data_IF_267449673419
#
_entry.id   IF_267449673419
#
_cell.length_a   1.000
_cell.length_b   1.000
_cell.length_c   1.000
_cell.angle_alpha   90.00
_cell.angle_beta   90.00
_cell.angle_gamma   90.00
#
_symmetry.space_group_name_H-M   'P 1'
#
loop_
_entity.id
_entity.type
_entity.pdbx_description
1 polymer ?
#
# COMPACT_ATOMS: atom_id res chain seq x y z
N UNK A 1 14.98 -52.38 1.15
CA UNK A 1 15.32 -50.77 1.23
C UNK A 1 14.03 -50.07 0.74
N UNK A 2 12.86 -49.85 0.03
CA UNK A 2 12.09 -49.10 0.01
C UNK A 2 11.16 -48.69 0.83
N UNK A 3 11.07 -49.55 2.16
CA UNK A 3 9.90 -49.29 3.00
C UNK A 3 10.82 -48.43 4.31
N UNK A 4 11.90 -48.18 4.30
CA UNK A 4 12.69 -47.35 4.78
C UNK A 4 12.78 -46.21 4.73
N UNK A 5 13.02 -45.99 3.55
CA UNK A 5 12.73 -44.63 2.44
C UNK A 5 11.41 -43.78 2.67
N UNK A 6 10.60 -44.79 2.14
CA UNK A 6 8.65 -44.09 2.61
C UNK A 6 8.59 -43.90 3.87
N UNK A 7 9.06 -44.66 4.96
CA UNK A 7 9.23 -44.08 6.75
C UNK A 7 9.65 -42.89 6.77
N UNK A 8 10.58 -42.61 6.12
CA UNK A 8 11.50 -41.36 6.67
C UNK A 8 10.98 -40.47 5.82
N UNK A 9 10.45 -40.79 4.61
CA UNK A 9 9.75 -39.42 3.96
C UNK A 9 8.57 -38.99 4.47
N UNK A 10 8.01 -40.08 5.22
CA UNK A 10 6.36 -39.95 6.10
C UNK A 10 6.30 -38.95 7.53
N UNK A 11 7.54 -39.10 7.82
CA UNK A 11 8.24 -38.62 9.62
C UNK A 11 8.74 -37.31 9.00
N UNK A 12 9.52 -37.01 7.79
CA UNK A 12 9.87 -35.57 7.36
C UNK A 12 8.44 -34.84 7.04
N UNK A 13 7.34 -35.31 6.68
CA UNK A 13 5.99 -34.58 6.00
C UNK A 13 5.63 -34.14 7.17
N UNK A 14 5.66 -35.48 8.25
CA UNK A 14 4.70 -35.29 9.69
C UNK A 14 5.23 -34.10 10.52
N UNK A 15 6.82 -34.17 10.22
CA UNK A 15 7.54 -33.04 11.01
C UNK A 15 7.32 -32.12 10.46
N UNK A 16 7.51 -31.78 9.20
CA UNK A 16 7.78 -30.25 8.52
C UNK A 16 5.99 -29.70 8.65
N UNK A 17 5.13 -30.51 8.75
CA UNK A 17 3.54 -29.95 8.83
C UNK A 17 3.24 -29.73 10.13
N UNK A 18 3.84 -30.64 11.15
CA UNK A 18 3.03 -30.12 12.81
C UNK A 18 4.41 -28.79 12.79
N UNK A 19 5.42 -28.53 12.29
CA UNK A 19 6.33 -27.30 12.11
C UNK A 19 5.90 -26.10 11.54
N UNK A 20 4.86 -26.26 10.65
CA UNK A 20 4.16 -25.40 9.90
C UNK A 20 2.84 -24.84 10.86
N UNK A 21 2.31 -26.33 11.36
CA UNK A 21 1.14 -25.66 12.10
C UNK A 21 1.38 -24.95 13.67
N UNK A 22 2.77 -25.29 14.40
CA UNK A 22 3.14 -24.35 15.36
C UNK A 22 3.77 -23.18 15.14
N UNK A 23 4.08 -22.70 13.44
CA UNK A 23 4.31 -21.34 12.90
C UNK A 23 3.20 -20.38 12.96
N UNK A 24 2.19 -20.99 12.19
CA UNK A 24 0.85 -20.51 12.19
C UNK A 24 0.23 -20.25 13.03
N UNK A 25 0.22 -21.25 14.52
CA UNK A 25 -0.21 -20.94 15.72
C UNK A 25 0.50 -19.95 16.22
N UNK A 26 1.83 -19.62 16.39
CA UNK A 26 2.33 -18.51 17.20
C UNK A 26 2.76 -17.05 16.20
N UNK A 27 2.55 -17.37 15.22
CA UNK A 27 1.68 -16.22 14.49
C UNK A 27 0.34 -15.46 14.39
N UNK A 28 -0.61 -15.98 14.51
CA UNK A 28 -1.79 -16.45 14.83
C UNK A 28 -1.66 -15.35 16.30
N UNK A 29 -1.10 -16.35 17.34
CA UNK A 29 -0.88 -15.99 18.56
C UNK A 29 -0.38 -14.30 18.63
N UNK A 30 0.84 -14.05 18.01
CA UNK A 30 1.71 -12.81 17.80
C UNK A 30 0.70 -11.76 17.22
N UNK A 31 -0.17 -11.95 15.93
CA UNK A 31 -1.32 -11.14 15.83
C UNK A 31 -1.97 -10.80 16.45
N UNK A 32 -2.70 -11.90 17.18
CA UNK A 32 -3.86 -11.73 17.79
C UNK A 32 -3.79 -10.45 19.24
N UNK A 33 -2.34 -10.33 19.58
CA UNK A 33 -2.30 -9.54 20.78
C UNK A 33 -1.96 -8.00 19.67
N UNK A 34 -2.20 -7.62 19.13
CA UNK A 34 -2.59 -6.17 18.27
C UNK A 34 -1.51 -5.37 18.39
N UNK A 35 -0.85 -5.47 19.11
CA UNK A 35 0.42 -4.64 19.69
C UNK A 35 2.23 -4.84 19.44
N UNK A 36 2.33 -6.13 19.39
CA UNK A 36 3.46 -6.48 19.83
C UNK A 36 4.02 -6.69 19.02
N UNK A 37 5.58 -6.39 18.73
CA UNK A 37 6.31 -6.23 17.81
C UNK A 37 6.92 -8.10 18.20
N UNK A 38 6.89 -8.83 17.23
CA UNK A 38 7.10 -10.47 17.48
C UNK A 38 8.69 -10.28 17.35
N UNK A 39 9.46 -10.82 18.47
CA UNK A 39 10.91 -10.67 18.16
C UNK A 39 11.86 -9.55 18.25
N UNK A 40 13.03 -9.38 18.23
CA UNK A 40 14.21 -7.80 18.80
C UNK A 40 13.84 -6.92 17.62
N UNK A 41 13.67 -5.45 17.88
CA UNK A 41 12.76 -4.48 17.40
C UNK A 41 14.57 -4.45 16.72
N UNK A 42 15.67 -4.54 17.24
CA UNK A 42 17.24 -4.14 17.04
C UNK A 42 17.18 -4.68 15.19
N UNK A 43 16.91 -6.30 15.51
CA UNK A 43 16.82 -7.05 14.12
C UNK A 43 16.17 -6.48 13.21
N UNK A 44 15.08 -6.00 13.07
CA UNK A 44 13.75 -5.70 12.38
C UNK A 44 14.83 -3.90 11.77
N UNK A 45 15.15 -3.36 12.49
CA UNK A 45 15.65 -2.07 12.61
C UNK A 45 17.02 -2.19 11.37
N UNK A 46 17.67 -3.25 11.99
CA UNK A 46 19.10 -3.71 11.18
C UNK A 46 18.95 -4.06 9.58
N UNK A 47 17.71 -5.11 9.65
CA UNK A 47 17.44 -5.81 8.10
C UNK A 47 16.77 -4.82 7.70
N UNK A 48 16.11 -3.98 7.96
CA UNK A 48 15.73 -3.04 7.27
C UNK A 48 16.46 -2.03 6.40
N UNK A 49 17.59 -1.39 7.47
CA UNK A 49 18.59 -0.78 6.84
C UNK A 49 19.26 -1.43 5.58
N UNK A 50 19.87 -2.76 6.08
CA UNK A 50 20.43 -3.29 5.21
C UNK A 50 19.86 -3.72 3.53
N UNK A 51 18.57 -3.98 3.87
CA UNK A 51 17.14 -3.38 2.48
C UNK A 51 17.69 -2.41 1.94
N UNK A 52 17.81 -1.09 2.66
CA UNK A 52 17.95 0.00 1.88
C UNK A 52 19.54 0.06 1.13
N UNK A 53 20.34 -0.38 1.96
CA UNK A 53 21.48 -0.08 1.51
C UNK A 53 21.55 -1.24 -0.31
N UNK A 54 21.26 -2.71 -0.28
CA UNK A 54 20.70 -3.78 -1.24
C UNK A 54 20.14 -2.66 -2.54
N UNK A 55 19.32 -2.18 -2.02
CA UNK A 55 18.44 -1.50 -3.18
C UNK A 55 19.54 -0.28 -3.88
N UNK A 56 19.86 0.71 -2.78
CA UNK A 56 21.23 1.99 -3.23
C UNK A 56 21.90 0.96 -4.19
N UNK A 57 22.67 -0.37 -3.76
CA UNK A 57 23.40 -0.66 -4.78
C UNK A 57 23.01 -1.18 -5.94
N UNK A 58 21.57 -1.70 -6.33
CA UNK A 58 20.79 -1.53 -7.14
C UNK A 58 20.70 -0.91 -8.20
N UNK A 59 20.85 0.31 -7.48
CA UNK A 59 21.04 1.63 -8.31
C UNK A 59 19.35 2.31 -8.10
N UNK A 60 18.91 2.32 -6.54
CA UNK A 60 17.81 2.85 -6.24
C UNK A 60 17.60 3.61 -5.07
N UNK A 61 17.62 4.45 -5.28
CA UNK A 61 17.47 5.64 -4.21
C UNK A 61 16.47 6.37 -3.62
N UNK A 62 16.28 7.03 -2.44
CA UNK A 62 15.52 7.42 -1.86
C UNK A 62 15.12 8.65 -1.22
N UNK A 63 14.37 9.40 -1.32
CA UNK A 63 14.43 10.86 -1.01
C UNK A 63 12.64 11.26 -0.37
N UNK A 64 12.38 11.80 0.36
CA UNK A 64 10.99 12.32 0.96
C UNK A 64 11.22 13.64 1.42
N UNK A 65 9.81 14.20 1.65
CA UNK A 65 9.60 15.73 2.14
C UNK A 65 9.05 15.53 3.14
N UNK A 66 9.35 14.26 4.48
CA UNK A 66 8.82 13.76 5.88
C UNK A 66 8.74 15.16 6.35
N UNK A 67 10.57 15.39 6.52
CA UNK A 67 11.16 16.30 7.57
C UNK A 67 10.40 18.03 7.55
N UNK A 68 9.94 18.16 6.11
CA UNK A 68 9.28 19.55 5.68
C UNK A 68 7.65 19.32 6.28
N UNK A 69 7.12 18.27 5.89
CA UNK A 69 5.68 18.03 6.20
C UNK A 69 5.55 18.02 7.91
N UNK A 70 6.29 17.44 8.86
CA UNK A 70 6.14 17.54 10.04
C UNK A 70 6.83 18.27 11.26
N UNK A 71 7.81 19.33 9.92
CA UNK A 71 8.47 19.82 11.74
C UNK A 71 8.34 21.31 11.30
N UNK A 72 7.90 21.68 10.09
CA UNK A 72 8.29 23.29 9.78
C UNK A 72 7.01 23.97 9.67
N UNK A 73 5.84 24.12 9.69
CA UNK A 73 4.64 25.21 10.20
C UNK A 73 3.68 24.05 10.92
N UNK A 74 3.29 24.84 12.25
CA UNK A 74 2.07 24.22 13.19
C UNK A 74 0.82 24.29 12.60
N UNK A 75 0.61 25.11 11.35
CA UNK A 75 -0.53 25.34 10.71
C UNK A 75 -0.57 24.29 9.51
N UNK A 76 0.63 24.12 8.85
CA UNK A 76 0.83 23.20 7.68
C UNK A 76 0.83 21.51 8.07
N UNK A 77 1.60 21.09 8.97
CA UNK A 77 2.20 20.08 9.80
C UNK A 77 1.27 19.26 10.02
N UNK A 78 1.67 17.97 9.60
CA UNK A 78 0.66 16.60 10.19
C UNK A 78 1.31 16.74 11.60
N UNK A 79 0.37 16.52 12.38
CA UNK A 79 0.33 16.17 13.58
C UNK A 79 0.98 15.05 14.19
N UNK A 80 2.08 14.68 14.92
CA UNK A 80 2.49 13.45 15.09
C UNK A 80 1.71 12.54 16.53
N UNK A 81 0.89 13.96 16.99
CA UNK A 81 0.17 12.88 18.11
C UNK A 81 -1.48 12.39 17.64
N UNK A 82 -1.47 12.74 16.28
CA UNK A 82 -2.73 12.56 15.67
C UNK A 82 -2.89 11.06 14.79
N UNK A 83 -3.93 10.44 14.46
CA UNK A 83 -3.64 8.66 14.17
C UNK A 83 -4.40 9.21 12.65
N UNK A 84 -3.78 8.17 11.51
CA UNK A 84 -3.84 8.93 10.30
C UNK A 84 -4.41 7.23 9.50
N UNK A 85 -5.25 7.11 8.52
CA UNK A 85 -5.04 6.09 8.16
C UNK A 85 -4.72 6.54 6.62
N UNK A 86 -3.26 5.84 6.45
CA UNK A 86 -2.42 6.38 5.41
C UNK A 86 -2.71 5.82 4.35
N UNK A 87 -2.82 5.87 3.02
CA UNK A 87 -2.74 5.44 1.80
C UNK A 87 -1.92 6.09 0.76
N UNK A 88 -1.06 4.99 0.66
CA UNK A 88 -0.01 5.22 -0.45
C UNK A 88 -0.17 4.60 -1.79
N UNK A 89 0.41 5.00 -2.93
CA UNK A 89 0.35 5.22 -4.23
C UNK A 89 1.90 5.62 -4.79
N UNK A 90 1.81 4.79 -5.85
CA UNK A 90 1.27 3.47 -6.90
C UNK A 90 1.70 2.12 -5.81
N UNK A 91 1.49 1.23 -6.54
CA UNK A 91 1.73 -0.04 -5.85
C UNK A 91 3.07 -0.68 -6.46
N UNK A 92 3.24 -0.20 -7.45
CA UNK A 92 4.22 -0.43 -8.31
C UNK A 92 4.19 -1.97 -8.33
N UNK A 93 5.09 -2.54 -9.75
CA UNK A 93 4.86 -3.79 -9.85
C UNK A 93 5.39 -5.01 -8.33
N UNK A 94 6.37 -4.00 -7.48
CA UNK A 94 6.75 -4.51 -6.21
C UNK A 94 6.73 -3.26 -6.00
N UNK A 95 6.42 -3.38 -4.27
CA UNK A 95 6.37 -2.17 -3.18
C UNK A 95 7.64 -1.87 -2.87
N UNK A 96 8.44 -1.35 -3.94
CA UNK A 96 9.96 -1.69 -3.64
C UNK A 96 10.86 -0.24 -2.96
N UNK A 97 9.45 0.75 -2.25
CA UNK A 97 9.94 2.22 -1.44
C UNK A 97 10.07 1.20 -0.04
N UNK A 98 9.22 0.29 0.45
CA UNK A 98 9.28 -0.50 1.10
C UNK A 98 10.64 -0.75 2.00
N UNK A 99 11.63 -1.26 1.26
CA UNK A 99 13.13 -1.69 1.75
C UNK A 99 13.40 -0.58 2.36
N UNK A 100 13.31 0.54 2.20
CA UNK A 100 13.87 1.94 3.26
C UNK A 100 13.17 2.32 4.01
N UNK A 101 11.51 2.21 3.81
CA UNK A 101 10.47 2.65 4.85
C UNK A 101 10.71 1.02 6.16
N UNK A 102 11.10 0.16 6.05
CA UNK A 102 10.94 -1.02 7.43
C UNK A 102 11.46 -0.96 8.26
N UNK A 103 12.62 -0.46 8.40
CA UNK A 103 13.78 -0.19 9.21
C UNK A 103 13.19 1.04 10.47
N UNK A 104 12.20 1.74 10.16
CA UNK A 104 11.42 3.28 10.30
C UNK A 104 10.61 2.50 10.93
N UNK A 105 9.56 1.88 10.51
CA UNK A 105 8.20 1.25 11.00
C UNK A 105 8.75 0.34 12.09
N UNK A 106 9.79 -0.50 11.64
CA UNK A 106 10.18 -1.51 13.35
C UNK A 106 10.62 -0.43 14.38
N UNK A 107 10.88 0.19 14.32
CA UNK A 107 11.51 1.16 15.42
C UNK A 107 10.36 1.93 16.22
N UNK A 108 8.76 1.72 15.62
CA UNK A 108 7.82 1.88 16.76
C UNK A 108 7.64 3.54 17.35
N UNK A 109 8.39 4.23 16.80
CA UNK A 109 9.03 5.60 17.54
C UNK A 109 8.29 6.82 16.94
N UNK A 110 7.68 7.28 17.04
CA UNK A 110 7.06 9.00 16.88
C UNK A 110 7.76 9.83 16.54
N UNK A 111 8.92 9.52 15.43
CA UNK A 111 10.13 10.28 15.02
C UNK A 111 9.30 10.97 13.90
N UNK A 112 10.19 11.52 13.07
CA UNK A 112 10.15 12.39 12.15
C UNK A 112 9.52 11.00 10.42
N UNK A 113 9.72 10.38 10.83
CA UNK A 113 9.95 9.13 9.46
C UNK A 113 8.79 8.30 9.60
N UNK A 114 7.87 8.11 10.98
CA UNK A 114 7.59 7.60 11.40
C UNK A 114 5.49 8.09 12.62
N UNK A 115 4.79 9.23 11.44
CA UNK A 115 4.00 9.92 12.39
C UNK A 115 3.30 9.48 12.97
N UNK A 116 2.52 9.39 14.47
CA UNK A 116 0.99 8.94 14.91
C UNK A 116 1.31 8.21 16.29
N UNK A 117 0.57 8.65 17.23
CA UNK A 117 0.79 8.74 19.12
C UNK A 117 1.26 7.09 19.20
N UNK A 118 1.24 6.29 18.38
CA UNK A 118 1.59 4.73 18.85
C UNK A 118 2.74 3.95 17.83
N UNK A 119 3.31 4.34 16.90
CA UNK A 119 3.48 3.88 15.55
C UNK A 119 2.53 3.40 14.50
N UNK A 120 3.40 3.03 13.66
CA UNK A 120 2.44 2.47 12.59
C UNK A 120 2.30 0.81 12.29
N UNK A 121 1.18 0.48 11.70
CA UNK A 121 0.97 -0.97 11.22
C UNK A 121 1.07 -0.85 9.52
N UNK A 122 1.50 -1.66 8.90
CA UNK A 122 1.11 -1.67 7.35
C UNK A 122 0.41 -2.98 7.37
N UNK A 123 -0.61 -2.55 6.90
CA UNK A 123 -1.85 -3.55 5.67
C UNK A 123 -1.28 -4.30 4.32
N UNK A 124 -0.78 -5.80 5.00
CA UNK A 124 -0.35 -6.50 3.55
C UNK A 124 -0.87 -7.81 3.45
N UNK A 125 -1.24 -8.21 2.30
CA UNK A 125 -2.29 -9.50 1.90
C UNK A 125 -1.21 -10.70 2.92
N UNK A 126 -2.81 -10.90 3.02
CA UNK A 126 -2.63 -12.59 3.73
C UNK A 126 -1.84 -13.14 3.50
N UNK A 127 -1.91 -13.63 1.81
CA UNK A 127 -1.35 -14.61 1.58
C UNK A 127 0.47 -14.81 1.64
N UNK A 128 0.82 -13.15 2.03
CA UNK A 128 2.09 -13.83 1.96
C UNK A 128 2.72 -13.71 4.14
N UNK A 129 1.91 -13.69 4.71
CA UNK A 129 2.01 -14.49 5.97
C UNK A 129 2.06 -15.82 6.31
N UNK A 130 1.85 -17.12 5.39
CA UNK A 130 1.63 -17.98 4.49
C UNK A 130 3.06 -18.41 4.34
N UNK A 131 4.15 -17.89 3.80
CA UNK A 131 5.02 -18.21 3.10
C UNK A 131 6.66 -17.74 4.43
N UNK A 132 7.21 -19.15 5.09
CA UNK A 132 8.03 -19.38 5.86
C UNK A 132 9.05 -18.08 5.62
N UNK A 133 9.51 -17.48 6.79
CA UNK A 133 10.51 -16.49 6.81
C UNK A 133 9.90 -15.11 6.62
N UNK A 134 9.10 -14.85 5.01
CA UNK A 134 8.63 -13.73 5.01
C UNK A 134 7.35 -13.97 6.16
N UNK A 135 6.61 -14.38 6.52
CA UNK A 135 5.59 -13.76 7.72
C UNK A 135 6.32 -13.56 8.58
N UNK A 136 7.21 -14.21 8.94
CA UNK A 136 7.75 -13.88 10.50
C UNK A 136 8.37 -12.48 9.88
N UNK A 137 9.40 -11.95 8.78
CA UNK A 137 10.04 -10.60 8.77
C UNK A 137 8.73 -9.62 8.83
N UNK A 138 7.47 -10.40 8.23
CA UNK A 138 6.29 -9.16 7.96
C UNK A 138 6.25 -8.42 9.38
N UNK A 139 6.01 -9.66 9.95
CA UNK A 139 5.35 -9.69 11.65
C UNK A 139 6.22 -8.47 12.24
N UNK A 140 7.49 -8.81 12.32
CA UNK A 140 8.86 -8.48 12.95
C UNK A 140 9.38 -6.64 12.42
N UNK A 141 8.30 -6.28 11.07
CA UNK A 141 8.59 -4.88 10.99
C UNK A 141 7.24 -4.52 10.90
N UNK A 142 6.47 -4.69 11.41
CA UNK A 142 5.08 -4.15 12.20
C UNK A 142 3.68 -4.35 10.55
N UNK A 143 4.05 -5.49 9.68
CA UNK A 143 3.14 -5.15 8.82
C UNK A 143 2.06 -6.52 9.52
N UNK A 144 0.61 -6.26 9.66
CA UNK A 144 -0.42 -7.21 9.55
C UNK A 144 -1.15 -7.71 8.61
N UNK A 145 -1.79 -8.65 8.31
CA UNK A 145 -2.83 -9.57 7.43
C UNK A 145 -3.97 -8.25 7.00
N UNK A 146 -3.73 -7.91 6.36
CA UNK A 146 -5.18 -6.50 6.17
C UNK A 146 -5.83 -7.40 5.61
N UNK A 147 -6.86 -7.87 6.52
CA UNK A 147 -8.46 -7.61 7.08
C UNK A 147 -9.02 -6.70 7.87
N UNK A 148 -10.08 -6.74 7.72
CA UNK A 148 -10.62 -6.01 7.84
C UNK A 148 -11.01 -6.04 9.45
N UNK A 149 -11.05 -7.32 10.33
CA UNK A 149 -10.71 -7.11 11.81
C UNK A 149 -9.67 -6.87 12.31
N UNK A 150 -9.00 -6.85 11.79
CA UNK A 150 -7.11 -6.43 12.05
C UNK A 150 -7.25 -5.36 12.14
N UNK A 151 -7.55 -4.88 10.64
CA UNK A 151 -7.81 -3.37 10.25
C UNK A 151 -8.42 -1.91 11.51
N UNK A 152 -9.73 -2.78 11.76
CA UNK A 152 -10.48 -2.36 13.05
C UNK A 152 -10.24 -2.25 14.25
N UNK A 153 -8.92 -3.36 14.69
CA UNK A 153 -8.04 -3.88 15.79
C UNK A 153 -7.23 -2.50 15.68
N UNK A 154 -6.18 -2.64 14.80
CA UNK A 154 -5.45 -1.32 14.59
C UNK A 154 -5.66 -0.16 15.41
N UNK A 155 -6.73 0.06 14.27
CA UNK A 155 -7.54 1.57 14.41
C UNK A 155 -7.89 1.94 15.68
N UNK A 156 -8.93 0.86 16.43
CA UNK A 156 -9.29 1.11 17.95
C UNK A 156 -8.39 1.42 18.95
N UNK A 157 -6.83 0.59 18.84
CA UNK A 157 -5.78 0.65 19.59
C UNK A 157 -5.02 2.05 19.27
N UNK A 158 -5.86 3.28 18.40
CA UNK A 158 -5.28 4.28 18.61
C UNK A 158 -4.33 4.35 17.61
N UNK A 159 -3.88 3.29 16.96
CA UNK A 159 -2.49 3.48 15.85
C UNK A 159 -2.70 3.92 14.25
N UNK A 160 -1.99 4.25 13.69
CA UNK A 160 -1.98 4.35 12.05
C UNK A 160 -1.64 3.13 11.26
N UNK A 161 -2.59 3.26 10.60
CA UNK A 161 -2.68 2.08 9.60
C UNK A 161 -2.30 2.56 8.07
N UNK A 162 -0.93 2.06 7.47
CA UNK A 162 -1.19 2.17 6.52
C UNK A 162 -1.36 1.28 5.12
N UNK A 163 -1.59 1.63 4.06
CA UNK A 163 -2.51 0.87 3.34
C UNK A 163 -1.97 1.16 1.68
N UNK A 164 -2.17 0.07 0.78
CA UNK A 164 -2.23 0.18 -0.38
C UNK A 164 -3.31 0.21 -1.15
N UNK A 165 -4.44 1.45 -1.28
CA UNK A 165 -6.06 0.85 -1.90
C UNK A 165 -5.86 0.60 -3.12
N UNK A 166 -5.54 0.43 -4.21
CA UNK A 166 -5.50 -0.48 -5.44
C UNK A 166 -5.06 -1.89 -5.43
N UNK A 167 -3.96 -2.17 -4.58
CA UNK A 167 -4.08 -3.50 -4.21
C UNK A 167 -3.35 -4.82 -5.51
N UNK A 168 -3.90 -5.77 -5.35
CA UNK A 168 -3.45 -6.37 -6.56
C UNK A 168 -3.73 -5.85 -7.77
N UNK A 169 -4.86 -5.34 -8.13
CA UNK A 169 -5.35 -4.65 -9.65
C UNK A 169 -4.18 -3.65 -9.80
N UNK A 170 -4.17 -2.56 -9.18
CA UNK A 170 -3.46 -1.89 -9.43
C UNK A 170 -1.21 -2.51 -9.77
N UNK A 171 -0.96 -3.23 -9.36
CA UNK A 171 -0.07 -3.74 -9.13
C UNK A 171 0.08 -4.74 -10.32
N UNK A 172 -1.04 -5.53 -10.62
CA UNK A 172 -0.80 -5.81 -12.46
C UNK A 172 -0.68 -5.05 -13.20
N UNK A 173 -1.71 -3.63 -13.43
CA UNK A 173 -1.89 -3.02 -14.04
C UNK A 173 -0.53 -2.20 -14.35
N UNK A 174 0.44 -1.78 -13.00
CA UNK A 174 1.76 -1.52 -13.15
C UNK A 174 2.54 -1.15 -14.89
N UNK A 175 2.54 0.03 -15.12
CA UNK A 175 3.48 0.38 -16.52
C UNK A 175 4.07 1.07 -16.51
N UNK A 176 5.69 0.70 -16.19
CA UNK A 176 6.69 1.61 -16.22
C UNK A 176 7.04 3.17 -16.60
N UNK A 177 6.11 2.95 -17.73
CA UNK A 177 5.85 4.42 -18.63
C UNK A 177 4.86 5.35 -18.54
N UNK A 178 3.80 5.10 -17.28
CA UNK A 178 2.96 5.96 -17.00
C UNK A 178 2.76 5.84 -15.96
N UNK A 179 2.02 6.68 -15.04
CA UNK A 179 1.19 6.85 -13.56
C UNK A 179 -0.16 6.61 -13.79
N UNK A 180 -0.66 5.42 -12.99
CA UNK A 180 -2.20 4.70 -13.16
C UNK A 180 -2.40 4.41 -11.60
N UNK A 181 -3.60 4.83 -11.09
CA UNK A 181 -4.48 4.30 -10.11
C UNK A 181 -5.38 3.21 -10.16
N UNK A 182 -5.52 2.40 -9.71
CA UNK A 182 -7.03 1.73 -9.78
C UNK A 182 -7.66 1.24 -8.17
N UNK A 183 -8.40 1.56 -8.46
CA UNK A 183 -9.50 2.14 -7.05
C UNK A 183 -10.89 0.61 -6.94
N UNK A 184 -10.59 0.17 -5.49
CA UNK A 184 -11.66 -0.78 -5.60
C UNK A 184 -13.10 -0.37 -5.78
N UNK A 185 -14.12 -1.03 -5.99
CA UNK A 185 -15.18 -0.66 -6.41
C UNK A 185 -15.88 -0.37 -5.30
N UNK A 186 -15.46 -1.11 -3.81
CA UNK A 186 -16.84 -0.41 -2.74
C UNK A 186 -15.57 -0.06 -1.55
N UNK A 187 -14.63 1.24 -1.97
CA UNK A 187 -14.04 1.79 -1.32
C UNK A 187 -14.07 1.55 -0.21
N UNK A 188 -13.52 0.31 0.10
CA UNK A 188 -13.06 -0.30 1.79
C UNK A 188 -12.31 0.31 2.57
N UNK A 189 -11.30 1.47 2.21
CA UNK A 189 -10.37 1.95 2.98
C UNK A 189 -11.19 4.03 3.22
N UNK A 190 -12.03 4.45 2.32
CA UNK A 190 -12.66 5.34 2.47
C UNK A 190 -14.06 5.22 4.29
N UNK A 191 -14.76 3.30 4.17
CA UNK A 191 -15.39 2.85 4.86
C UNK A 191 -14.63 2.91 6.26
N UNK A 192 -13.65 2.62 5.72
CA UNK A 192 -13.08 2.33 7.35
C UNK A 192 -12.68 3.60 7.85
N UNK A 193 -11.88 4.37 7.18
CA UNK A 193 -11.72 6.17 7.65
C UNK A 193 -12.52 6.80 8.38
N UNK A 194 -13.82 6.41 7.58
CA UNK A 194 -15.44 6.93 8.65
C UNK A 194 -15.48 6.00 9.31
N UNK A 195 -15.85 5.11 9.89
CA UNK A 195 -15.93 4.04 10.97
C UNK A 195 -15.29 4.42 12.35
N UNK A 196 -14.09 4.86 11.79
CA UNK A 196 -12.74 4.93 12.75
C UNK A 196 -12.99 6.32 13.31
N UNK A 197 -13.51 7.75 12.44
CA UNK A 197 -13.18 9.33 12.44
C UNK A 197 -11.86 9.11 12.08
N UNK A 198 -11.10 8.57 11.33
CA UNK A 198 -9.74 8.70 11.26
C UNK A 198 -9.42 9.25 9.58
N UNK A 199 -8.98 10.55 9.68
CA UNK A 199 -8.56 11.01 8.36
C UNK A 199 -7.69 10.39 7.56
N UNK A 200 -8.31 10.42 5.89
CA UNK A 200 -7.03 9.66 5.23
C UNK A 200 -5.98 10.63 5.15
N UNK A 201 -4.52 9.87 5.04
CA UNK A 201 -3.77 10.64 4.74
C UNK A 201 -3.19 9.99 3.34
N UNK A 202 -3.23 11.07 1.94
CA UNK A 202 -2.16 10.47 0.74
C UNK A 202 -0.91 10.60 1.17
N UNK A 203 -0.10 9.76 0.20
CA UNK A 203 1.77 9.63 -0.12
C UNK A 203 0.98 9.18 -1.65
N UNK A 204 2.39 9.83 -2.37
CA UNK A 204 2.42 9.29 -3.56
C UNK A 204 4.01 9.03 -3.30
N UNK A 205 4.23 7.76 -3.72
CA UNK A 205 5.68 7.48 -3.96
C UNK A 205 6.31 7.64 -5.62
N UNK A 206 6.94 8.72 -5.96
CA UNK A 206 7.05 8.67 -7.99
C UNK A 206 8.56 8.15 -7.62
N UNK A 207 8.50 7.29 -8.97
CA UNK A 207 9.61 6.28 -9.44
C UNK A 207 9.34 5.03 -9.03
N UNK A 208 8.38 4.78 -7.90
CA UNK A 208 7.92 3.22 -7.93
C UNK A 208 7.51 2.82 -8.96
N UNK A 209 6.83 2.93 -9.78
CA UNK A 209 6.58 2.09 -11.09
C UNK A 209 7.58 2.27 -12.25
N UNK A 210 8.16 2.96 -12.39
CA UNK A 210 9.93 3.04 -12.83
C UNK A 210 10.99 2.21 -12.65
N UNK A 211 10.70 1.50 -11.02
CA UNK A 211 11.67 0.71 -10.64
C UNK A 211 11.95 -0.63 -11.50
N UNK A 212 10.88 -1.53 -12.05
CA UNK A 212 11.11 -2.04 -12.51
C UNK A 212 10.43 -1.69 -14.37
N UNK A 213 11.02 -2.64 -15.45
CA UNK A 213 10.54 -2.44 -16.78
C UNK A 213 9.41 -3.64 -16.92
N UNK A 214 8.40 -3.15 -17.01
CA UNK A 214 7.13 -3.93 -17.53
C UNK A 214 7.25 -4.42 -19.11
N UNK A 215 6.26 -5.19 -19.13
CA UNK A 215 6.14 -5.53 -20.25
C UNK A 215 4.69 -6.29 -20.52
N UNK A 216 4.15 -5.81 -21.48
CA UNK A 216 2.71 -6.56 -22.27
C UNK A 216 2.22 -7.58 -21.54
N UNK A 217 2.84 -8.59 -22.11
CA UNK A 217 2.78 -10.25 -22.03
C UNK A 217 2.76 -10.57 -20.32
N UNK A 218 3.98 -9.50 -19.78
CA UNK A 218 4.02 -9.92 -18.69
C UNK A 218 3.05 -9.74 -16.96
N UNK A 219 2.11 -8.12 -17.54
CA UNK A 219 0.93 -7.75 -17.42
C UNK A 219 -0.26 -9.20 -17.82
N UNK A 220 -0.65 -9.42 -18.71
CA UNK A 220 -1.76 -10.34 -19.01
C UNK A 220 -1.01 -11.68 -18.20
N UNK A 221 -0.20 -12.13 -18.21
CA UNK A 221 0.17 -13.93 -18.13
C UNK A 221 0.06 -13.65 -16.24
N UNK A 222 0.66 -12.25 -15.50
CA UNK A 222 0.35 -12.02 -14.13
C UNK A 222 -1.19 -12.32 -13.92
N UNK A 223 -2.14 -11.48 -14.67
CA UNK A 223 -3.13 -11.40 -14.26
C UNK A 223 -4.09 -12.64 -14.10
N UNK A 224 -3.18 -13.50 -15.41
CA UNK A 224 -4.05 -14.80 -15.48
C UNK A 224 -3.48 -15.42 -14.20
N UNK A 225 -2.65 -15.47 -14.02
CA UNK A 225 -2.10 -16.39 -12.96
C UNK A 225 -2.82 -16.35 -11.58
N UNK A 226 -2.85 -14.84 -11.12
CA UNK A 226 -4.20 -14.23 -10.24
C UNK A 226 -5.32 -15.13 -10.52
N UNK A 227 -6.04 -15.01 -11.43
CA UNK A 227 -7.31 -15.51 -11.82
C UNK A 227 -7.67 -16.63 -11.10
N UNK A 228 -6.20 -17.79 -11.83
CA UNK A 228 -6.41 -19.09 -11.54
C UNK A 228 -5.96 -19.83 -10.49
N UNK A 229 -4.98 -18.89 -9.42
CA UNK A 229 -4.30 -19.62 -8.50
C UNK A 229 -4.20 -18.40 -7.08
N UNK A 230 -4.82 -17.31 -7.51
CA UNK A 230 -5.21 -16.35 -6.23
C UNK A 230 -3.27 -15.80 -6.29
N UNK A 231 -2.61 -15.93 -6.96
CA UNK A 231 -0.93 -15.45 -6.49
C UNK A 231 -0.64 -14.43 -7.68
N UNK A 232 -0.31 -13.68 -6.68
CA UNK A 232 0.34 -12.48 -7.68
C UNK A 232 1.47 -12.26 -8.23
N UNK A 233 1.93 -12.65 -9.27
CA UNK A 233 3.27 -12.48 -9.30
C UNK A 233 3.87 -12.13 -10.46
N UNK A 234 4.44 -10.74 -10.18
CA UNK A 234 4.94 -9.67 -11.13
C UNK A 234 5.98 -10.35 -12.26
N UNK A 235 5.34 -10.60 -13.60
CA UNK A 235 6.27 -11.17 -14.65
C UNK A 235 7.52 -9.58 -14.94
N UNK A 236 8.26 -9.12 -14.24
CA UNK A 236 8.61 -7.55 -15.15
C UNK A 236 10.30 -8.66 -15.40
N UNK A 237 11.04 -7.57 -15.93
CA UNK A 237 12.76 -7.42 -15.72
C UNK A 237 13.14 -7.85 -14.31
N UNK A 238 13.71 -8.62 -14.12
CA UNK A 238 13.82 -8.99 -12.07
C UNK A 238 15.51 -7.83 -12.07
N UNK A 239 15.67 -6.93 -13.11
CA UNK A 239 16.88 -6.40 -12.42
C UNK A 239 16.25 -4.57 -12.67
N UNK A 240 16.49 -4.33 -11.32
CA UNK A 240 16.07 -2.85 -11.07
C UNK A 240 16.05 -1.75 -11.80
N UNK A 241 15.68 -0.75 -12.44
CA UNK A 241 16.05 0.25 -13.30
C UNK A 241 17.17 1.06 -12.11
N UNK A 242 18.00 1.61 -12.66
CA UNK A 242 18.55 3.62 -11.79
C UNK A 242 17.30 4.40 -11.65
N UNK A 243 16.65 4.52 -10.64
CA UNK A 243 15.78 5.56 -10.67
C UNK A 243 15.42 6.08 -8.79
N UNK A 244 15.31 7.29 -8.66
CA UNK A 244 15.22 8.12 -7.29
C UNK A 244 13.89 8.11 -6.99
N UNK A 245 13.42 6.80 -5.84
CA UNK A 245 11.99 7.08 -4.89
C UNK A 245 11.60 8.73 -4.47
N UNK A 246 10.85 8.86 -5.01
CA UNK A 246 10.42 10.18 -4.08
C UNK A 246 9.46 9.83 -3.26
N UNK A 247 8.88 9.95 -1.88
CA UNK A 247 8.10 9.60 -1.32
C UNK A 247 7.59 11.16 -0.67
N UNK A 248 6.23 11.88 -1.51
CA UNK A 248 5.91 13.21 -0.73
C UNK A 248 4.45 12.30 -0.46
N UNK A 249 4.38 13.05 0.84
CA UNK A 249 3.30 13.56 1.89
C UNK A 249 2.35 14.17 1.69
N UNK A 250 0.82 14.28 1.12
CA UNK A 250 0.11 15.17 0.76
C UNK A 250 -0.85 15.48 2.50
N UNK A 251 -1.47 16.71 2.00
CA UNK A 251 -2.95 17.07 3.01
C UNK A 251 -3.62 15.79 3.49
N UNK A 252 -3.92 15.90 4.79
CA UNK A 252 -4.97 14.65 5.27
C UNK A 252 -6.18 15.27 4.55
N UNK A 253 -7.30 14.38 4.57
CA UNK A 253 -8.69 14.47 4.18
C UNK A 253 -9.31 13.73 5.54
N UNK A 254 -10.56 15.33 6.21
CA UNK A 254 -10.75 15.21 6.87
C UNK A 254 -12.20 14.31 7.00
N UNK A 255 -12.61 13.35 7.86
CA UNK A 255 -13.86 12.62 7.70
C UNK A 255 -15.13 13.36 8.48
N UNK A 256 -16.30 13.19 8.21
CA UNK A 256 -16.90 14.06 9.12
C UNK A 256 -17.73 13.30 10.33
N UNK A 257 -16.52 12.45 11.30
CA UNK A 257 -16.88 11.85 12.13
C UNK A 257 -16.71 10.32 12.11
N UNK A 258 -17.17 9.42 13.03
CA UNK A 258 -17.26 8.18 13.26
C UNK A 258 -18.90 7.69 12.89
N UNK A 259 -18.98 6.74 11.88
CA UNK A 259 -20.25 5.93 11.56
C UNK A 259 -19.85 4.43 11.34
N UNK A 260 -20.79 3.83 12.48
CA UNK A 260 -20.85 2.38 11.93
C UNK A 260 -20.72 1.73 10.98
N UNK A 261 -21.70 2.52 10.48
CA UNK A 261 -21.93 1.76 8.69
C UNK A 261 -22.62 2.88 7.93
N UNK A 262 -21.21 3.36 7.39
CA UNK A 262 -21.28 4.95 6.89
C UNK A 262 -22.05 4.72 5.14
N UNK A 263 -22.65 5.65 4.86
CA UNK A 263 -23.66 5.82 3.52
C UNK A 263 -22.67 5.70 2.34
N UNK A 264 -23.34 5.20 1.40
CA UNK A 264 -22.95 4.76 0.09
C UNK A 264 -22.09 6.86 -0.15
N UNK A 265 -23.06 7.39 -0.52
CA UNK A 265 -22.69 9.00 -0.62
C UNK A 265 -21.70 9.66 0.18
N UNK A 266 -21.82 8.94 1.29
CA UNK A 266 -20.82 9.64 2.05
C UNK A 266 -19.04 8.84 1.54
N UNK A 267 -19.07 7.98 1.50
CA UNK A 267 -18.13 7.49 0.97
C UNK A 267 -17.86 7.86 -0.06
N UNK A 268 -18.34 7.77 -1.13
CA UNK A 268 -18.34 8.71 -2.28
C UNK A 268 -17.61 9.75 -2.07
N UNK A 269 -18.19 11.01 -1.32
CA UNK A 269 -17.75 12.46 -1.48
C UNK A 269 -16.44 12.18 -0.34
N UNK A 270 -16.30 11.28 0.34
CA UNK A 270 -14.27 11.24 0.78
C UNK A 270 -13.76 10.60 -0.17
N UNK A 271 -14.23 9.85 -0.72
CA UNK A 271 -12.95 9.19 -1.81
C UNK A 271 -13.02 10.64 -3.07
N UNK A 272 -13.79 11.57 -3.29
CA UNK A 272 -14.38 12.64 -4.35
C UNK A 272 -12.42 13.37 -3.56
N UNK A 273 -12.93 13.93 -1.96
CA UNK A 273 -12.01 14.83 -1.89
C UNK A 273 -10.54 14.34 -1.38
N UNK A 274 -10.04 12.96 -1.27
CA UNK A 274 -9.15 12.10 -1.26
C UNK A 274 -8.68 12.21 -2.50
N UNK A 275 -9.02 12.24 -3.72
CA UNK A 275 -8.48 12.06 -5.19
C UNK A 275 -8.15 13.80 -5.66
N UNK A 276 -9.17 14.60 -5.02
CA UNK A 276 -8.62 15.96 -5.06
C UNK A 276 -7.55 16.83 -4.30
N UNK A 277 -6.87 15.70 -3.15
CA UNK A 277 -6.00 15.87 -2.37
C UNK A 277 -4.44 15.51 -3.31
N UNK A 278 -4.98 13.64 -3.34
CA UNK A 278 -3.97 13.41 -4.07
C UNK A 278 -3.65 13.64 -5.55
N UNK A 279 -4.34 14.51 -6.20
CA UNK A 279 -4.33 14.91 -7.54
C UNK A 279 -3.48 16.59 -7.35
N UNK A 280 -3.93 17.06 -6.32
CA UNK A 280 -3.11 18.10 -5.55
C UNK A 280 -1.28 17.78 -5.63
N UNK A 281 -1.39 16.77 -4.90
CA UNK A 281 0.21 15.97 -4.02
C UNK A 281 0.93 16.04 -5.71
N UNK A 282 -0.29 15.28 -6.83
CA UNK A 282 0.54 14.55 -7.65
C UNK A 282 1.03 16.17 -8.42
N UNK A 283 0.18 17.25 -9.03
CA UNK A 283 0.44 18.02 -9.53
C UNK A 283 1.74 19.07 -9.09
N UNK A 284 1.92 18.89 -7.56
CA UNK A 284 2.87 19.67 -7.63
C UNK A 284 4.14 18.67 -7.69
N UNK A 285 4.50 17.77 -7.33
CA UNK A 285 5.93 17.28 -7.79
C UNK A 285 6.03 16.33 -8.78
N UNK A 286 5.23 16.10 -9.43
CA UNK A 286 5.20 14.91 -10.91
C UNK A 286 6.45 15.41 -11.57
N UNK A 287 6.31 16.62 -12.08
CA UNK A 287 7.35 17.57 -13.05
C UNK A 287 8.79 17.47 -12.64
N UNK A 288 8.93 17.11 -10.72
CA UNK A 288 10.46 17.61 -10.07
C UNK A 288 10.80 16.04 -10.00
N UNK A 289 9.94 15.28 -9.98
CA UNK A 289 10.11 13.72 -9.06
C UNK A 289 10.18 12.07 -10.49
N UNK A 290 9.52 12.84 -11.67
CA UNK A 290 9.70 11.90 -12.78
C UNK A 290 9.90 12.81 -14.23
N UNK A 291 10.57 11.76 -15.21
CA UNK A 291 10.89 11.70 -16.26
C UNK A 291 9.47 12.92 -16.69
N UNK A 292 10.40 13.90 -17.51
CA UNK A 292 9.54 14.96 -17.91
C UNK A 292 8.05 14.01 -19.16
N UNK A 293 8.28 13.11 -19.98
CA UNK A 293 7.37 12.57 -20.89
C UNK A 293 6.32 11.18 -20.09
N UNK A 294 6.49 10.88 -18.76
CA UNK A 294 6.18 10.12 -17.58
C UNK A 294 4.70 11.59 -17.26
N UNK A 295 5.59 12.51 -16.59
CA UNK A 295 5.55 13.78 -15.94
C UNK A 295 3.96 13.99 -16.50
N UNK A 296 4.22 14.45 -18.35
CA UNK A 296 2.94 15.05 -19.14
C UNK A 296 2.52 14.59 -19.75
N UNK A 297 1.68 13.48 -19.39
CA UNK A 297 1.05 11.80 -19.12
C UNK A 297 -0.13 12.17 -18.12
N UNK A 298 0.32 13.35 -17.09
CA UNK A 298 -0.34 12.96 -15.66
C UNK A 298 -1.01 11.48 -15.29
N UNK A 299 -1.73 12.18 -14.22
CA UNK A 299 -2.16 10.75 -13.33
C UNK A 299 -3.59 10.17 -13.78
N UNK A 300 -3.52 9.11 -14.66
CA UNK A 300 -4.51 8.22 -14.54
C UNK A 300 -5.34 7.02 -13.46
N UNK A 301 -6.79 7.69 -13.97
CA UNK A 301 -7.07 7.08 -12.25
C UNK A 301 -8.61 6.61 -12.60
N UNK A 302 -8.49 4.83 -12.24
CA UNK A 302 -9.93 4.57 -12.79
C UNK A 302 -10.18 4.08 -11.59
N UNK A 303 -11.94 3.50 -11.21
CA UNK A 303 -12.69 3.45 -10.37
C UNK A 303 -13.41 2.25 -10.72
N UNK A 304 -12.83 1.03 -10.61
CA UNK A 304 -13.48 -0.30 -10.99
C UNK A 304 -15.05 -0.38 -10.79
N UNK A 305 -15.64 -0.87 -11.95
CA UNK A 305 -17.22 -1.14 -11.67
C UNK A 305 -18.08 0.33 -11.86
N UNK A 306 -17.36 1.51 -11.74
CA UNK A 306 -18.15 2.74 -11.94
C UNK A 306 -17.58 3.72 -13.23
N UNK A 307 -18.63 4.23 -13.91
CA UNK A 307 -18.14 5.15 -14.93
C UNK A 307 -17.28 6.03 -14.76
N UNK A 308 -16.92 6.87 -15.98
CA UNK A 308 -15.68 8.23 -15.91
C UNK A 308 -16.74 9.07 -15.40
N UNK A 309 -17.98 9.07 -15.88
CA UNK A 309 -18.71 10.44 -15.49
C UNK A 309 -19.56 10.48 -14.20
N UNK A 310 -19.76 9.55 -13.49
CA UNK A 310 -19.62 9.00 -12.11
C UNK A 310 -18.69 9.94 -11.36
N UNK A 311 -17.71 9.37 -11.59
CA UNK A 311 -16.26 9.67 -11.13
C UNK A 311 -16.27 11.90 -11.14
N UNK A 312 -16.17 11.88 -12.41
CA UNK A 312 -16.61 13.40 -12.77
C UNK A 312 -17.32 13.98 -12.24
N UNK A 313 -18.55 14.02 -12.02
CA UNK A 313 -19.50 14.82 -11.37
C UNK A 313 -19.36 14.38 -9.85
N UNK A 314 -18.66 13.55 -9.61
CA UNK A 314 -18.71 13.34 -8.21
C UNK A 314 -17.50 14.45 -7.54
N UNK A 315 -16.13 14.59 -8.25
CA UNK A 315 -14.93 15.39 -8.30
C UNK A 315 -15.55 16.92 -8.49
N UNK A 316 -16.32 17.53 -9.35
CA UNK A 316 -17.28 18.53 -9.47
C UNK A 316 -18.26 19.30 -8.57
N UNK A 317 -18.49 17.98 -7.77
CA UNK A 317 -19.45 18.66 -6.40
C UNK A 317 -18.57 18.84 -5.33
N UNK A 318 -17.30 18.03 -5.23
CA UNK A 318 -16.33 18.20 -3.91
C UNK A 318 -15.82 19.33 -4.25
N UNK A 319 -15.26 19.70 -5.19
CA UNK A 319 -14.26 20.72 -5.56
C UNK A 319 -14.49 22.03 -4.45
N UNK A 320 -15.33 22.00 -4.03
CA UNK A 320 -15.66 23.67 -2.94
C UNK A 320 -15.19 24.75 -3.91
N UNK A 321 -15.36 24.98 -5.03
CA UNK A 321 -14.88 26.39 -5.92
C UNK A 321 -13.43 26.07 -6.21
N UNK A 322 -12.90 25.35 -5.75
CA UNK A 322 -11.63 24.88 -6.00
C UNK A 322 -11.25 24.47 -7.81
N UNK A 323 -10.39 24.18 -8.19
CA UNK A 323 -10.51 23.46 -9.86
C UNK A 323 -9.80 21.89 -9.13
N UNK A 324 -10.31 21.43 -9.96
CA UNK A 324 -10.04 19.86 -10.36
C UNK A 324 -8.68 19.76 -11.06
N UNK A 325 -7.80 19.17 -10.37
CA UNK A 325 -6.26 18.86 -10.53
C UNK A 325 -6.23 18.94 -11.56
N UNK A 326 -5.34 19.43 -13.16
CA UNK A 326 -5.62 19.04 -14.52
C UNK A 326 -4.80 17.94 -14.83
N UNK A 327 -3.84 17.31 -13.67
CA UNK A 327 -3.01 16.12 -13.90
C UNK A 327 -3.94 15.04 -13.85
N UNK A 328 -5.05 14.75 -13.15
CA UNK A 328 -6.02 13.83 -12.96
C UNK A 328 -6.78 13.36 -14.59
N UNK A 329 -6.31 12.22 -15.18
CA UNK A 329 -7.34 11.81 -15.87
C UNK A 329 -8.37 10.78 -15.61
N UNK A 330 -9.07 10.89 -15.54
CA UNK A 330 -10.44 10.06 -15.14
C UNK A 330 -10.95 9.08 -16.71
N UNK A 331 -10.70 7.62 -16.00
CA UNK A 331 -11.22 6.58 -16.92
C UNK A 331 -12.29 6.23 -16.34
N UNK A 332 -12.76 5.15 -17.38
CA UNK A 332 -13.74 4.43 -17.62
C UNK A 332 -13.62 3.18 -16.85
N UNK A 333 -13.68 2.82 -15.55
CA UNK A 333 -14.11 1.45 -14.92
C UNK A 333 -14.73 0.41 -15.74
N UNK A 334 -15.60 0.58 -16.13
CA UNK A 334 -16.58 -0.42 -16.59
C UNK A 334 -16.24 -1.11 -17.48
N UNK A 335 -15.03 -0.34 -18.53
CA UNK A 335 -14.66 -0.84 -19.82
C UNK A 335 -13.07 -1.10 -19.43
N UNK A 336 -12.81 -2.00 -18.45
CA UNK A 336 -12.02 -3.00 -18.11
C UNK A 336 -11.44 -3.89 -18.82
N UNK A 337 -11.15 -3.77 -20.16
CA UNK A 337 -10.96 -5.28 -21.05
C UNK A 337 -9.64 -6.10 -20.56
N UNK A 338 -8.36 -6.01 -19.82
CA UNK A 338 -7.52 -6.63 -20.12
C UNK A 338 -7.27 -7.40 -19.04
N UNK A 339 -7.98 -7.71 -18.22
CA UNK A 339 -7.78 -8.21 -16.75
C UNK A 339 -9.37 -8.42 -16.23
N UNK A 340 -9.72 -9.45 -16.51
CA UNK A 340 -10.81 -9.67 -15.48
C UNK A 340 -10.64 -10.04 -14.29
N UNK A 341 -10.37 -9.38 -13.37
CA UNK A 341 -9.69 -9.74 -11.87
C UNK A 341 -11.18 -10.04 -11.08
N UNK A 342 -11.46 -11.63 -10.86
CA UNK A 342 -12.77 -11.87 -10.02
C UNK A 342 -12.72 -10.97 -8.79
N UNK A 343 -13.84 -10.29 -9.29
CA UNK A 343 -13.94 -9.85 -7.22
C UNK A 343 -14.34 -10.82 -6.49
N UNK A 344 -13.23 -11.34 -5.82
CA UNK A 344 -13.14 -12.15 -4.70
C UNK A 344 -11.87 -12.24 -3.42
N UNK A 345 -12.43 -10.85 -3.01
CA UNK A 345 -11.50 -10.37 -1.69
C UNK A 345 -12.67 -9.84 -0.98
#
# INVERSE_FOLDING_TARGET
MPEMQLRSLALGTASAGALIALRSAALKWATSKGAATVGPRWLAVWLGIQLGRVANLAGVDFETNTAEKWHHDPQQRLDPDRQYLTCWHPHGALTFCAAFFTSKMAAQSTTEDCPGPRGWFVGIATLLFRFPFVGEYLTLVNARPVTQSMSDKVLRGGRSLALQPGGIPEQVGTDHRREQLVFPPNLGFCRLALKHGVPLLPIYVFGENQVFTTYEWGRQTTAKLFNSFGVCLPLVNPLPNRVTLHMMWGEPVEVPGKAEDPEDSEVERVFARYLLSLGRLFGEHASSCLPEEIASRGLKVIWRGHSKEKLDALLENERNGGEIPPCLSICDGRLEPSVPLRAKL
#
